data_IF_647523961571
#
_entry.id   IF_647523961571
#
_cell.length_a   1.000
_cell.length_b   1.000
_cell.length_c   1.000
_cell.angle_alpha   90.00
_cell.angle_beta   90.00
_cell.angle_gamma   90.00
#
_symmetry.space_group_name_H-M   'P 1'
#
loop_
_entity.id
_entity.type
_entity.pdbx_description
1 polymer ?
#
# COMPACT_ATOMS: atom_id res chain seq x y z
N UNK A 1 -12.78 -1.59 -11.71
CA UNK A 1 -12.49 -0.79 -10.54
C UNK A 1 -13.12 -0.25 -9.75
N UNK A 2 -13.11 -1.25 -8.68
CA UNK A 2 -13.34 -0.65 -7.07
C UNK A 2 -12.36 -0.36 -5.76
N UNK A 3 -12.56 0.16 -5.22
CA UNK A 3 -12.07 0.19 -3.29
C UNK A 3 -12.48 -0.74 -2.59
N UNK A 4 -11.64 -0.93 -2.56
CA UNK A 4 -11.65 -2.51 -1.06
C UNK A 4 -10.65 -1.51 0.17
N UNK A 5 -11.60 -1.89 1.10
CA UNK A 5 -10.70 -1.60 2.74
C UNK A 5 -10.36 -3.56 2.95
N UNK A 6 -9.05 -3.43 3.05
CA UNK A 6 -7.97 -4.76 3.38
C UNK A 6 -7.51 -4.32 4.77
N UNK A 7 -8.38 -5.37 5.90
CA UNK A 7 -7.63 -4.90 6.90
C UNK A 7 -7.28 -6.50 7.97
N UNK A 8 -6.21 -6.77 8.23
CA UNK A 8 -5.87 -7.78 8.93
C UNK A 8 -5.27 -7.77 10.42
N UNK A 9 -5.74 -9.00 11.26
CA UNK A 9 -4.47 -9.12 12.85
C UNK A 9 -4.02 -10.60 12.45
N UNK A 10 -2.54 -10.27 12.86
CA UNK A 10 -1.52 -11.00 12.71
C UNK A 10 -1.43 -11.80 13.98
N UNK A 11 -1.23 -12.74 14.29
CA UNK A 11 -0.95 -13.57 15.74
C UNK A 11 0.33 -13.44 15.89
N UNK A 12 1.35 -13.38 15.03
CA UNK A 12 2.69 -13.38 14.79
C UNK A 12 2.84 -12.26 13.68
N UNK A 13 3.39 -11.04 13.79
CA UNK A 13 3.22 -9.76 13.13
C UNK A 13 4.69 -10.02 11.96
N UNK A 14 5.80 -10.14 13.09
CA UNK A 14 7.30 -10.22 12.62
C UNK A 14 7.67 -10.75 10.82
N UNK A 15 7.00 -12.26 11.04
CA UNK A 15 7.43 -12.82 9.81
C UNK A 15 6.25 -12.66 8.92
N UNK A 16 5.03 -12.38 8.76
CA UNK A 16 4.29 -12.53 7.64
C UNK A 16 3.60 -10.90 6.70
N UNK A 17 3.99 -9.70 7.51
CA UNK A 17 3.69 -8.37 7.29
C UNK A 17 4.04 -8.03 6.13
N UNK A 18 5.66 -8.16 6.03
CA UNK A 18 5.84 -7.49 4.78
C UNK A 18 5.54 -8.70 3.57
N UNK A 19 5.13 -9.38 3.68
CA UNK A 19 4.91 -10.68 2.49
C UNK A 19 3.48 -10.28 2.57
N UNK A 20 2.61 -9.87 2.82
CA UNK A 20 1.11 -9.34 3.07
C UNK A 20 1.23 -7.99 2.00
N UNK A 21 2.03 -7.16 2.73
CA UNK A 21 2.24 -5.75 2.15
C UNK A 21 2.85 -5.79 0.97
N UNK A 22 3.58 -6.59 0.44
CA UNK A 22 3.91 -6.56 -1.15
C UNK A 22 2.61 -7.07 -2.12
N UNK A 23 2.02 -8.48 -1.66
CA UNK A 23 0.70 -8.89 -1.66
C UNK A 23 -0.69 -7.71 -2.38
N UNK A 24 -0.97 -6.90 -1.08
CA UNK A 24 -1.25 -6.12 -1.29
C UNK A 24 -1.29 -4.86 -2.53
N UNK A 25 -0.06 -4.66 -2.42
CA UNK A 25 0.54 -3.35 -3.14
C UNK A 25 0.48 -4.05 -4.67
N UNK A 26 0.89 -5.66 -4.95
CA UNK A 26 0.88 -6.20 -6.20
C UNK A 26 -1.18 -6.58 -6.84
N UNK A 27 -1.70 -6.36 -5.74
CA UNK A 27 -3.34 -6.94 -6.48
C UNK A 27 -3.69 -5.52 -6.91
N UNK A 28 -2.99 -4.46 -6.35
CA UNK A 28 -3.78 -3.01 -6.50
C UNK A 28 -2.94 -2.41 -7.86
N UNK A 29 -3.88 -1.20 -8.35
CA UNK A 29 -3.00 -0.41 -9.25
C UNK A 29 -3.11 1.04 -8.30
N UNK A 30 -3.77 1.28 -7.27
CA UNK A 30 -3.51 1.92 -5.90
C UNK A 30 -3.99 1.98 -4.92
N UNK A 31 -3.16 1.82 -3.69
CA UNK A 31 -3.68 1.70 -2.71
C UNK A 31 -2.88 3.22 -1.62
N UNK A 32 -3.82 2.98 -0.95
CA UNK A 32 -3.09 3.57 0.90
C UNK A 32 -3.42 2.99 1.76
N UNK A 33 -2.37 3.53 3.03
CA UNK A 33 -2.35 2.52 3.64
C UNK A 33 -2.41 3.71 4.85
N UNK A 34 -3.51 3.61 5.45
CA UNK A 34 -3.65 4.75 6.54
C UNK A 34 -3.37 3.98 8.21
N UNK A 35 -3.25 3.08 8.46
CA UNK A 35 -2.80 2.27 9.68
C UNK A 35 -1.93 1.21 9.50
N UNK A 36 -1.14 0.66 10.52
CA UNK A 36 -0.03 -0.82 10.15
C UNK A 36 -1.01 -1.40 9.52
N UNK A 37 -2.33 -1.91 9.49
CA UNK A 37 -2.29 -3.24 9.41
C UNK A 37 -3.65 -2.85 8.17
N UNK A 38 -4.55 -1.79 8.47
CA UNK A 38 -5.52 -1.11 7.56
C UNK A 38 -4.82 -0.42 6.17
N UNK A 39 -5.67 -0.99 4.87
CA UNK A 39 -5.26 -0.76 3.74
C UNK A 39 -6.56 -0.18 2.77
N UNK A 40 -6.00 0.67 2.18
CA UNK A 40 -7.17 1.02 0.70
C UNK A 40 -6.69 0.46 -0.10
N UNK A 41 -7.16 -0.46 -1.13
CA UNK A 41 -6.94 -0.75 -2.67
C UNK A 41 -8.02 -0.37 -3.35
N UNK A 42 -7.19 0.41 -4.60
CA UNK A 42 -7.82 0.37 -6.37
C UNK A 42 -7.91 -0.73 -6.91
N UNK A 43 -8.63 -1.84 -7.34
CA UNK A 43 -8.46 -2.77 -7.72
C UNK A 43 -9.51 -3.43 -9.08
N UNK A 44 -9.56 -4.05 -10.17
CA UNK A 44 -10.34 -4.82 -11.28
C UNK A 44 -11.18 -5.89 -10.36
N UNK A 45 -9.78 -6.53 -9.02
CA UNK A 45 -10.66 -7.88 -8.88
C UNK A 45 -11.34 -8.10 -7.60
N UNK A 46 -12.10 -9.08 -7.27
CA UNK A 46 -13.51 -8.90 -6.85
C UNK A 46 -12.37 -9.09 -5.32
N UNK A 47 -13.40 -9.23 -4.41
CA UNK A 47 -12.43 -9.39 -2.86
C UNK A 47 -12.71 -10.54 -2.35
N UNK A 48 -13.29 -11.97 -3.15
CA UNK A 48 -12.88 -12.96 -2.56
C UNK A 48 -11.50 -13.35 -3.66
N UNK A 49 -10.89 -12.76 -4.59
CA UNK A 49 -9.65 -12.76 -5.61
C UNK A 49 -8.80 -12.16 -4.50
N UNK A 50 -9.10 -11.09 -4.18
CA UNK A 50 -8.31 -10.55 -3.06
C UNK A 50 -7.50 -11.69 -1.92
N UNK A 51 -8.94 -11.89 -1.24
CA UNK A 51 -9.14 -12.84 -0.22
C UNK A 51 -7.83 -14.08 -0.48
N UNK A 52 -8.48 -14.81 -1.43
CA UNK A 52 -7.24 -16.29 -1.90
C UNK A 52 -6.04 -16.10 -1.92
N UNK A 53 -5.45 -14.63 -2.54
CA UNK A 53 -4.17 -14.15 -2.72
C UNK A 53 -3.70 -13.87 -1.20
N UNK A 54 -4.17 -13.72 -0.24
CA UNK A 54 -3.41 -13.34 0.97
C UNK A 54 -3.58 -14.97 2.04
N UNK A 55 -5.02 -15.85 1.45
CA UNK A 55 -5.24 -16.86 2.63
C UNK A 55 -3.93 -17.84 3.17
N UNK A 56 -3.54 -18.19 2.22
CA UNK A 56 -2.08 -19.03 1.82
C UNK A 56 -0.80 -18.23 2.90
N UNK A 57 -0.92 -17.07 3.16
CA UNK A 57 -0.29 -16.73 4.22
C UNK A 57 -0.39 -16.20 5.29
N UNK A 58 -2.02 -16.74 6.07
CA UNK A 58 -3.07 -16.80 6.95
C UNK A 58 -2.55 -18.24 7.90
N UNK A 59 -2.31 -18.16 9.29
CA UNK A 59 -3.14 -19.40 9.93
C UNK A 59 -4.11 -19.52 10.76
N UNK A 60 -4.59 -20.62 10.78
CA UNK A 60 -5.73 -20.16 12.00
C UNK A 60 -6.29 -19.36 13.18
N UNK A 61 -5.46 -19.06 13.44
CA UNK A 61 -5.42 -17.76 14.75
C UNK A 61 -5.18 -16.35 13.48
N UNK A 62 -4.97 -16.01 12.41
CA UNK A 62 -5.14 -14.60 12.23
C UNK A 62 -6.32 -14.42 11.05
N UNK A 63 -6.66 -13.16 11.46
CA UNK A 63 -7.79 -12.34 10.77
C UNK A 63 -7.49 -11.94 9.71
N UNK A 64 -8.58 -11.98 8.65
CA UNK A 64 -8.80 -10.94 7.62
C UNK A 64 -10.32 -10.47 6.69
N UNK A 65 -10.39 -8.70 6.67
CA UNK A 65 -11.38 -8.59 6.37
C UNK A 65 -10.98 -7.89 4.81
N UNK A 66 -11.81 -7.92 4.07
CA UNK A 66 -11.69 -7.36 2.29
C UNK A 66 -13.42 -7.04 2.64
N UNK A 67 -13.45 -5.71 2.41
CA UNK A 67 -14.58 -5.37 2.16
C UNK A 67 -14.84 -3.95 1.05
N UNK A 68 -15.71 -4.25 -0.06
CA UNK A 68 -15.45 -4.01 -1.15
C UNK A 68 -16.28 -1.98 -0.73
N UNK A 69 -15.42 -0.79 -0.72
CA UNK A 69 -16.62 0.28 -0.12
C UNK A 69 -17.41 0.78 -1.30
N UNK A 70 -18.59 1.42 -1.34
CA UNK A 70 -19.24 2.02 -1.58
C UNK A 70 -19.22 3.43 -1.77
N UNK A 71 -19.61 3.96 -3.26
CA UNK A 71 -19.56 5.16 -3.58
C UNK A 71 -20.38 5.97 -2.80
N UNK A 72 -19.65 7.26 -2.18
CA UNK A 72 -20.12 8.26 -0.80
C UNK A 72 -19.93 8.06 0.26
N UNK A 73 -18.47 6.41 0.34
CA UNK A 73 -18.16 6.73 1.78
C UNK A 73 -17.03 7.92 2.03
N UNK A 74 -17.57 8.77 3.15
CA UNK A 74 -16.87 9.60 3.45
C UNK A 74 -15.52 9.00 4.36
N UNK A 75 -14.22 9.28 3.98
CA UNK A 75 -12.85 8.95 4.65
C UNK A 75 -12.50 10.30 4.82
N UNK A 76 -12.41 10.62 6.63
CA UNK A 76 -11.98 11.60 7.47
C UNK A 76 -10.93 11.49 8.09
N UNK A 77 -9.78 10.39 7.08
CA UNK A 77 -8.70 10.48 7.41
C UNK A 77 -7.53 11.36 6.37
N UNK A 78 -6.87 12.53 7.31
CA UNK A 78 -6.19 13.37 6.65
C UNK A 78 -4.87 13.16 6.45
N UNK A 79 -4.05 12.07 6.57
CA UNK A 79 -2.89 10.90 6.12
C UNK A 79 -3.09 9.98 5.46
N UNK A 80 -4.29 10.17 4.56
CA UNK A 80 -4.11 9.34 3.36
C UNK A 80 -3.29 9.27 2.15
N UNK A 81 -2.32 9.09 2.19
CA UNK A 81 -1.12 8.96 0.84
C UNK A 81 -1.49 7.77 0.22
N UNK A 82 -1.84 8.21 -1.28
CA UNK A 82 -2.19 6.94 -2.27
C UNK A 82 -1.04 6.70 -2.82
N UNK A 83 -0.56 5.60 -3.02
CA UNK A 83 0.38 5.06 -4.04
C UNK A 83 0.24 4.37 -5.20
N UNK A 84 0.99 4.62 -6.31
CA UNK A 84 0.02 3.74 -7.45
C UNK A 84 0.89 2.49 -7.85
N UNK A 85 0.89 1.56 -8.66
CA UNK A 85 1.86 0.52 -8.88
C UNK A 85 2.95 1.21 -9.96
N UNK A 86 3.95 0.90 -10.16
CA UNK A 86 4.59 1.37 -11.00
C UNK A 86 4.69 0.52 -12.36
N UNK A 87 3.74 0.80 -12.89
CA UNK A 87 3.78 0.41 -14.05
C UNK A 87 5.24 -0.10 -15.15
N UNK A 88 5.50 -0.76 -15.87
CA UNK A 88 6.48 -0.80 -16.76
C UNK A 88 6.98 0.26 -17.63
N UNK A 89 5.84 1.16 -17.79
CA UNK A 89 5.20 2.07 -19.24
C UNK A 89 5.64 3.57 -18.76
N UNK A 90 7.22 4.27 -18.10
CA UNK A 90 7.04 5.47 -17.52
C UNK A 90 8.76 5.22 -17.47
N UNK A 91 9.56 4.87 -17.93
CA UNK A 91 11.25 5.33 -17.41
C UNK A 91 11.43 6.44 -18.15
N UNK A 92 10.34 7.86 -18.40
CA UNK A 92 10.62 9.03 -18.54
C UNK A 92 10.55 10.30 -17.99
N UNK A 93 9.92 10.01 -17.05
CA UNK A 93 9.31 11.39 -15.99
C UNK A 93 9.74 11.07 -14.36
N UNK A 94 10.65 9.65 -13.92
CA UNK A 94 10.73 9.80 -12.57
C UNK A 94 12.48 10.56 -12.20
N UNK A 95 12.97 11.41 -13.23
CA UNK A 95 14.07 11.78 -13.00
C UNK A 95 13.70 13.69 -12.15
N UNK A 96 12.63 14.25 -12.30
CA UNK A 96 12.56 15.58 -12.03
C UNK A 96 12.08 15.57 -10.31
N UNK A 97 11.60 14.67 -9.55
CA UNK A 97 11.23 15.20 -8.72
C UNK A 97 12.01 14.37 -7.32
N UNK A 98 13.53 14.83 -7.88
CA UNK A 98 15.07 14.53 -6.43
C UNK A 98 15.08 15.78 -6.19
N UNK A 99 14.73 16.43 -5.03
CA UNK A 99 15.60 18.12 -4.93
C UNK A 99 16.85 17.05 -3.79
N UNK A 100 18.11 17.29 -4.90
CA UNK A 100 19.56 17.06 -3.85
C UNK A 100 20.07 18.18 -3.37
N UNK A 101 19.77 18.34 -2.10
CA UNK A 101 20.45 19.72 -2.06
C UNK A 101 22.22 19.64 -1.62
N UNK A 102 22.27 20.34 -2.46
CA UNK A 102 24.08 20.21 -2.77
C UNK A 102 24.41 21.42 -1.38
N UNK A 103 25.56 20.34 -0.47
CA UNK A 103 25.98 20.59 0.50
C UNK A 103 27.00 21.50 0.04
N UNK A 104 26.81 22.87 0.74
CA UNK A 104 28.04 23.53 0.09
C UNK A 104 29.31 23.31 1.17
N UNK A 105 30.05 22.61 0.54
CA UNK A 105 31.59 22.40 1.72
C UNK A 105 32.37 23.24 1.04
N UNK A 106 32.54 24.71 1.63
CA UNK A 106 33.04 25.77 1.55
C UNK A 106 33.24 27.05 2.12
N UNK A 107 33.34 26.46 3.58
CA UNK A 107 33.77 27.51 4.92
C UNK A 107 34.90 26.70 5.91
N UNK A 108 35.72 26.26 5.26
CA UNK A 108 36.89 26.12 6.70
C UNK A 108 38.05 25.74 5.86
N UNK A 109 38.56 27.05 5.18
CA UNK A 109 40.22 27.62 5.40
C UNK A 109 40.10 28.85 5.12
N UNK A 110 40.14 29.34 6.46
CA UNK A 110 40.92 30.89 6.82
C UNK A 110 41.38 30.77 8.42
#
# INVERSE_FOLDING_TARGET
MRTFLISYDLANPNAKKSALAEIIMGSGERWARPLEQTWYVESNETAEQIEARMSWLLGDEDGLLVQAIGQGSVLTNTSLRWFRRRGGEGEGQAAQNVVAFRGSDEALAA
#
